data_IF_501011377518
#
_entry.id   IF_501011377518
#
_cell.length_a   1.000
_cell.length_b   1.000
_cell.length_c   1.000
_cell.angle_alpha   90.00
_cell.angle_beta   90.00
_cell.angle_gamma   90.00
#
_symmetry.space_group_name_H-M   'P 1'
#
loop_
_entity.id
_entity.type
_entity.pdbx_description
1 polymer ?
#
# COMPACT_ATOMS: atom_id res chain seq x y z
N UNK A 1 -3.29 -8.00 3.72
CA UNK A 1 -2.65 -6.64 3.17
C UNK A 1 -1.17 -6.39 3.53
N UNK A 2 -1.57 -5.21 4.70
CA UNK A 2 -0.44 -4.18 5.27
C UNK A 2 0.40 -5.42 5.54
N UNK A 3 0.60 -6.12 6.97
CA UNK A 3 1.18 -7.11 7.89
C UNK A 3 2.58 -7.10 6.67
N UNK A 4 2.19 -7.85 4.86
CA UNK A 4 3.13 -8.66 3.88
C UNK A 4 3.67 -7.86 3.28
N UNK A 5 3.28 -6.25 2.88
CA UNK A 5 3.49 -5.15 2.45
C UNK A 5 4.36 -4.88 3.55
N UNK A 6 4.44 -4.74 5.00
CA UNK A 6 5.48 -4.36 5.05
C UNK A 6 6.74 -5.31 5.41
N UNK A 7 6.78 -6.84 5.44
CA UNK A 7 7.72 -7.50 5.67
C UNK A 7 8.94 -7.07 4.16
N UNK A 8 7.86 -7.16 2.66
CA UNK A 8 8.18 -7.46 1.70
C UNK A 8 8.52 -6.07 1.51
N UNK A 9 7.96 -4.64 1.94
CA UNK A 9 8.93 -3.64 1.74
C UNK A 9 9.79 -3.34 2.38
N UNK A 10 10.09 -4.25 4.21
CA UNK A 10 10.41 -3.78 5.03
C UNK A 10 10.46 -2.37 5.72
N UNK A 11 9.15 -2.01 5.17
CA UNK A 11 8.38 -0.41 6.14
C UNK A 11 7.46 -0.92 7.25
N UNK A 12 7.18 -0.04 7.87
CA UNK A 12 6.60 0.01 9.24
C UNK A 12 5.12 1.25 8.49
N UNK A 13 3.99 0.37 7.77
CA UNK A 13 3.24 1.17 7.75
C UNK A 13 2.20 1.63 9.04
N UNK A 14 2.07 3.14 9.08
CA UNK A 14 1.19 3.57 10.48
C UNK A 14 -0.18 3.14 10.33
N UNK A 15 -1.09 2.46 11.39
CA UNK A 15 -2.36 2.14 11.66
C UNK A 15 -3.36 3.23 10.71
N UNK A 16 -2.57 4.21 10.91
CA UNK A 16 -3.71 6.11 10.00
C UNK A 16 -3.30 5.82 8.87
N UNK A 17 -4.09 5.43 8.10
CA UNK A 17 -3.15 5.28 6.97
C UNK A 17 -4.04 6.92 6.35
N UNK A 18 -4.91 6.90 7.03
CA UNK A 18 -6.02 8.59 6.88
C UNK A 18 -5.07 10.04 7.13
N UNK A 19 -3.93 9.50 7.82
CA UNK A 19 -2.88 10.77 8.60
C UNK A 19 -2.32 11.17 7.49
N UNK A 20 -1.90 12.70 7.04
CA UNK A 20 -1.15 13.32 6.52
C UNK A 20 0.38 12.69 6.93
N UNK A 21 0.78 12.30 8.11
CA UNK A 21 2.01 11.89 8.28
C UNK A 21 2.20 10.48 7.92
N UNK A 22 1.09 9.49 7.77
CA UNK A 22 1.13 8.39 6.82
C UNK A 22 1.14 8.44 5.45
N UNK A 23 0.54 9.55 4.71
CA UNK A 23 0.52 10.08 3.39
C UNK A 23 2.23 9.74 3.05
N UNK A 24 2.88 11.04 3.65
CA UNK A 24 4.30 11.32 3.45
C UNK A 24 5.19 10.30 3.62
N UNK A 25 4.78 9.38 4.54
CA UNK A 25 5.58 8.22 4.53
C UNK A 25 5.74 7.10 3.67
N UNK A 26 4.12 7.26 3.20
CA UNK A 26 4.10 6.14 2.07
C UNK A 26 4.63 7.04 0.42
N UNK A 27 4.86 8.17 0.56
CA UNK A 27 5.20 8.74 -0.58
C UNK A 27 6.86 8.61 -0.27
N UNK A 28 7.38 9.06 0.77
CA UNK A 28 9.24 8.25 0.97
C UNK A 28 9.52 6.92 0.86
N UNK A 29 8.68 6.06 1.03
CA UNK A 29 8.37 5.10 0.51
C UNK A 29 8.88 4.44 -0.94
N UNK A 30 7.76 4.82 -1.37
CA UNK A 30 7.84 4.70 -2.89
C UNK A 30 8.78 5.71 -3.53
N UNK A 31 9.01 6.48 -3.23
CA UNK A 31 10.35 6.85 -3.85
C UNK A 31 11.78 6.23 -3.30
N UNK A 32 12.04 5.60 -2.47
CA UNK A 32 12.90 4.80 -2.13
C UNK A 32 12.63 3.32 -2.70
N UNK A 33 11.48 3.13 -3.29
CA UNK A 33 11.27 1.71 -4.22
C UNK A 33 11.27 2.00 -5.37
N UNK A 34 11.40 3.42 -5.80
CA UNK A 34 11.37 3.91 -7.46
C UNK A 34 9.74 3.81 -7.63
N UNK A 35 8.97 3.41 -6.66
CA UNK A 35 7.16 3.76 -7.37
C UNK A 35 6.99 4.76 -8.32
N UNK A 36 6.88 4.72 -9.53
CA UNK A 36 6.20 6.09 -10.02
C UNK A 36 4.38 6.35 -9.74
N UNK A 37 4.34 6.99 -8.88
CA UNK A 37 3.17 7.46 -8.62
C UNK A 37 2.70 8.46 -9.28
N UNK A 38 1.84 8.42 -10.52
CA UNK A 38 0.87 9.53 -10.89
C UNK A 38 0.26 10.44 -10.31
N UNK A 39 0.57 11.56 -10.30
CA UNK A 39 -0.60 12.51 -9.66
C UNK A 39 -2.21 12.11 -9.55
N UNK A 40 -3.03 12.52 -9.14
CA UNK A 40 -2.98 12.47 -7.17
C UNK A 40 -2.00 11.18 -6.51
N UNK A 41 -1.75 11.53 -5.79
CA UNK A 41 -0.13 10.93 -4.61
C UNK A 41 -1.63 10.71 -3.57
N UNK A 42 -2.53 9.91 -3.60
CA UNK A 42 -3.00 9.53 -2.36
C UNK A 42 -2.86 8.35 -1.77
N UNK A 43 -3.10 8.02 -0.43
CA UNK A 43 -2.74 7.19 0.42
C UNK A 43 -3.21 6.04 0.04
N UNK A 44 -4.82 5.93 -0.86
CA UNK A 44 -4.99 4.80 -1.72
C UNK A 44 -4.52 4.39 -2.51
N UNK A 45 -3.66 4.94 -3.40
CA UNK A 45 -3.31 5.01 -5.17
C UNK A 45 -2.14 4.51 -4.62
N UNK A 46 -0.63 4.79 -3.71
CA UNK A 46 0.00 4.88 -3.48
C UNK A 46 0.04 2.85 -2.82
N UNK A 47 -0.94 2.62 -1.70
CA UNK A 47 -0.86 1.53 -1.47
C UNK A 47 -1.44 0.18 -2.64
N UNK A 48 -2.16 1.02 -3.52
CA UNK A 48 -2.29 0.16 -4.57
C UNK A 48 -1.61 -0.50 -5.25
N UNK A 49 0.14 0.82 -6.02
CA UNK A 49 0.68 0.35 -6.33
C UNK A 49 1.64 -0.28 -5.59
N UNK A 50 1.87 0.28 -4.63
CA UNK A 50 2.75 -0.99 -3.63
C UNK A 50 2.28 -2.34 -3.92
N UNK A 51 0.89 -2.40 -3.27
CA UNK A 51 0.65 -4.01 -3.50
C UNK A 51 0.58 -4.42 -4.58
N UNK A 52 0.45 -3.71 -5.69
CA UNK A 52 0.21 -4.52 -7.58
C UNK A 52 1.70 -4.86 -7.66
N UNK A 53 2.64 -3.91 -7.25
CA UNK A 53 4.12 -4.37 -7.25
C UNK A 53 4.58 -5.93 -6.61
N UNK A 54 4.73 -5.32 -5.12
CA UNK A 54 4.60 -6.23 -4.42
C UNK A 54 4.43 -7.66 -3.94
N UNK A 55 2.74 -7.66 -3.91
CA UNK A 55 2.19 -8.36 -4.21
C UNK A 55 1.62 -9.63 -4.89
N UNK A 56 1.24 -8.71 -5.87
CA UNK A 56 0.60 -9.33 -7.16
C UNK A 56 2.01 -10.50 -7.98
N UNK A 57 2.74 -9.38 -8.04
CA UNK A 57 3.91 -10.11 -9.05
C UNK A 57 4.66 -11.20 -7.85
N UNK A 58 4.04 -11.79 -6.64
CA UNK A 58 5.16 -12.32 -6.19
C UNK A 58 3.51 -13.78 -5.77
N UNK A 59 2.23 -13.69 -6.33
CA UNK A 59 1.65 -14.85 -6.07
C UNK A 59 1.20 -15.47 -7.23
N UNK A 60 2.57 -16.46 -7.03
CA UNK A 60 2.19 -17.56 -8.32
C UNK A 60 0.71 -18.23 -8.51
N UNK A 61 0.45 -18.70 -7.25
CA UNK A 61 -0.63 -19.34 -6.89
C UNK A 61 -2.14 -18.47 -6.28
N UNK A 62 -3.29 -19.21 -7.00
CA UNK A 62 -4.53 -18.30 -6.55
C UNK A 62 -4.45 -17.82 -4.74
N UNK A 63 -4.52 -16.63 -4.58
CA UNK A 63 -4.56 -15.91 -3.87
C UNK A 63 -5.11 -15.02 -2.91
N UNK A 64 -5.77 -15.18 -1.57
CA UNK A 64 -6.28 -14.24 -1.45
C UNK A 64 -5.53 -12.98 -0.67
N UNK A 65 -5.76 -11.70 -1.09
CA UNK A 65 -5.27 -11.01 -0.57
C UNK A 65 -6.98 -10.40 0.56
N UNK A 66 -6.53 -10.22 2.07
CA UNK A 66 -7.57 -9.98 2.55
C UNK A 66 -7.48 -8.63 3.80
N UNK A 67 -8.49 -7.95 4.47
CA UNK A 67 -8.12 -6.77 5.05
C UNK A 67 -7.84 -5.59 4.42
N UNK A 68 -8.06 -5.11 2.90
CA UNK A 68 -8.28 -3.84 2.27
C UNK A 68 -8.32 -3.03 3.83
N UNK A 69 -7.35 -1.58 3.71
CA UNK A 69 -7.88 -0.68 4.59
C UNK A 69 -9.60 0.41 3.80
N UNK A 70 -9.85 0.85 4.85
CA UNK A 70 -10.97 1.40 4.35
C UNK A 70 -10.72 2.71 3.81
N UNK A 71 -10.19 2.59 3.76
CA UNK A 71 -9.67 4.42 2.74
C UNK A 71 -9.88 3.79 1.13
N UNK A 72 -9.35 2.06 1.06
CA UNK A 72 -9.39 1.75 -0.65
C UNK A 72 -10.59 1.17 -0.97
N UNK A 73 -11.33 0.94 0.28
CA UNK A 73 -12.99 0.22 0.11
C UNK A 73 -13.76 1.46 0.91
N UNK A 74 -14.08 2.16 0.21
CA UNK A 74 -14.93 2.77 1.16
C UNK A 74 -16.17 2.13 1.17
N UNK A 75 -16.74 1.32 0.35
CA UNK A 75 -18.30 0.98 0.28
C UNK A 75 -18.02 -0.74 1.07
N UNK A 76 -16.98 -0.97 1.09
CA UNK A 76 -16.88 -1.92 2.16
C UNK A 76 -17.38 -1.68 3.46
N UNK A 77 -18.11 -2.97 4.35
CA UNK A 77 -18.60 -2.78 5.46
C UNK A 77 -18.11 -3.92 7.05
#
# INVERSE_FOLDING_TARGET
>A
MVEELEKVANLNIPKDLSSVEANKYLIDACAKLEIKCPPPQTTARLLDKLVGHFLEETCDNPTFIINHPEIMSPLAK
#
